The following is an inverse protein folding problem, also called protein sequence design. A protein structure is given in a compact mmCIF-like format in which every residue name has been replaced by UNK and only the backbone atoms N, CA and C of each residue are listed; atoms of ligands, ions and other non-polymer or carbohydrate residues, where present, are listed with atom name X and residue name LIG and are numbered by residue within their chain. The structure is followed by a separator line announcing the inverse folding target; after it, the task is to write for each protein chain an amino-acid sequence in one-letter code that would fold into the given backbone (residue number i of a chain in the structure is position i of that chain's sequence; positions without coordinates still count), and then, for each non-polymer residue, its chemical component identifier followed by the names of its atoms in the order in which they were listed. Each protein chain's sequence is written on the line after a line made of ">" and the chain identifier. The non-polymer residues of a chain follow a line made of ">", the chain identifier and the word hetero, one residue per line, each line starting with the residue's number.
data_IF_451657610850
#
_entry.id   IF_451657610850
#
_cell.length_a   1.000
_cell.length_b   1.000
_cell.length_c   1.000
_cell.angle_alpha   90.00
_cell.angle_beta   90.00
_cell.angle_gamma   90.00
#
_symmetry.space_group_name_H-M   'P 1'
#
loop_
_entity.id
_entity.type
_entity.pdbx_description
1 polymer ?
#
# COMPACT_ATOMS: atom_id res chain seq x y z
N UNK A 1 -27.96 -15.44 -1.15
CA UNK A 1 -26.96 -14.46 -1.42
C UNK A 1 -26.80 -13.91 -0.28
N UNK A 2 -25.25 -13.91 -0.10
CA UNK A 2 -24.75 -13.82 1.24
C UNK A 2 -25.29 -12.16 1.40
N UNK A 3 -25.93 -11.76 2.50
CA UNK A 3 -25.64 -10.43 3.08
C UNK A 3 -24.44 -9.74 4.03
N UNK A 4 -24.22 -8.50 3.72
CA UNK A 4 -22.83 -7.72 4.12
C UNK A 4 -22.77 -8.18 5.51
N UNK A 5 -23.66 -8.61 6.58
CA UNK A 5 -23.22 -9.20 7.75
C UNK A 5 -23.03 -10.57 7.34
N UNK A 6 -23.31 -11.40 6.58
CA UNK A 6 -22.41 -12.06 6.07
C UNK A 6 -20.83 -12.50 5.53
N UNK A 7 -20.57 -11.62 5.29
CA UNK A 7 -18.93 -11.09 5.02
C UNK A 7 -18.11 -10.85 6.26
N UNK A 8 -16.88 -11.75 6.35
CA UNK A 8 -15.92 -11.26 7.14
C UNK A 8 -15.11 -10.23 6.60
N UNK A 9 -15.41 -9.35 6.87
CA UNK A 9 -14.48 -7.89 6.73
C UNK A 9 -12.69 -8.40 6.49
N UNK A 10 -12.03 -8.31 5.41
CA UNK A 10 -10.48 -8.32 5.43
C UNK A 10 -9.99 -7.47 6.13
N UNK A 11 -9.32 -6.98 7.28
CA UNK A 11 -8.47 -6.16 7.79
C UNK A 11 -7.33 -5.95 7.67
N UNK A 12 -7.07 -5.04 8.16
CA UNK A 12 -5.16 -4.95 8.17
C UNK A 12 -4.53 -6.03 8.80
N UNK A 13 -4.93 -6.60 9.56
CA UNK A 13 -4.10 -7.71 10.34
C UNK A 13 -3.96 -9.30 9.66
N UNK A 14 -5.33 -8.75 8.57
CA UNK A 14 -5.28 -10.21 8.03
C UNK A 14 -3.63 -10.09 6.99
N UNK A 15 -3.49 -8.72 6.41
CA UNK A 15 -2.39 -8.33 5.68
C UNK A 15 -1.08 -8.61 6.60
N UNK A 16 -0.81 -8.50 7.51
CA UNK A 16 0.35 -8.31 8.21
C UNK A 16 0.79 -9.62 8.89
N UNK A 17 -0.46 -10.74 8.09
CA UNK A 17 0.07 -11.95 8.60
C UNK A 17 0.63 -13.09 7.20
N UNK A 18 0.57 -12.21 6.12
CA UNK A 18 0.53 -12.55 5.00
C UNK A 18 1.75 -12.36 4.38
N UNK A 19 2.98 -13.68 3.99
CA UNK A 19 3.27 -13.53 3.40
C UNK A 19 3.71 -14.14 1.78
N UNK A 20 2.92 -13.12 1.12
CA UNK A 20 2.48 -12.60 -0.05
C UNK A 20 3.60 -11.44 -1.18
N UNK A 21 4.06 -12.12 -1.89
CA UNK A 21 4.81 -11.23 -2.79
C UNK A 21 3.76 -9.87 -3.54
N UNK A 22 2.53 -10.42 -3.67
CA UNK A 22 1.40 -9.16 -3.85
C UNK A 22 0.52 -9.67 -3.24
N UNK A 23 -0.24 -8.28 -2.69
CA UNK A 23 -1.60 -8.22 -2.14
C UNK A 23 -2.40 -7.27 -3.18
N UNK A 24 -3.63 -7.67 -3.51
CA UNK A 24 -4.62 -7.15 -4.10
C UNK A 24 -5.80 -7.13 -3.44
N UNK A 25 -6.10 -6.16 -2.83
CA UNK A 25 -7.79 -6.14 -2.14
C UNK A 25 -8.23 -5.14 -2.05
N UNK A 26 -9.63 -5.06 -2.78
CA UNK A 26 -10.65 -4.01 -3.64
C UNK A 26 -11.24 -2.99 -2.01
N UNK A 27 -11.52 -3.97 -1.13
CA UNK A 27 -12.08 -3.46 -0.07
C UNK A 27 -11.84 -3.61 1.21
N UNK A 28 -10.87 -2.89 2.06
CA UNK A 28 -10.30 -3.33 3.11
C UNK A 28 -11.09 -2.66 4.64
N UNK A 29 -11.18 -3.50 5.24
CA UNK A 29 -11.16 -2.57 6.64
C UNK A 29 -10.31 -1.61 7.23
N UNK A 30 -9.80 -0.85 7.06
CA UNK A 30 -8.55 -0.21 7.60
C UNK A 30 -8.99 1.38 8.16
N UNK A 31 -7.87 1.99 9.34
CA UNK A 31 -7.95 3.22 9.55
C UNK A 31 -6.94 3.38 9.26
N UNK A 32 -6.33 4.97 9.41
CA UNK A 32 -5.16 5.83 8.92
C UNK A 32 -4.23 5.04 9.77
N UNK A 33 -4.35 4.93 10.88
CA UNK A 33 -3.53 4.41 12.08
C UNK A 33 -3.09 2.41 11.51
N UNK A 34 -3.64 2.11 10.89
CA UNK A 34 -3.19 0.79 10.56
C UNK A 34 -2.88 1.04 9.52
N UNK A 35 -2.55 1.77 8.31
CA UNK A 35 -1.99 2.03 7.64
C UNK A 35 -0.89 2.62 7.67
N UNK A 36 -0.56 3.35 8.51
CA UNK A 36 0.68 3.57 9.17
C UNK A 36 1.14 2.41 10.46
N UNK A 37 0.88 2.01 11.01
CA UNK A 37 0.81 0.51 11.44
C UNK A 37 1.88 -0.13 10.44
N UNK A 38 1.21 -0.49 9.22
CA UNK A 38 1.50 -1.58 8.21
C UNK A 38 3.03 -0.87 7.79
N UNK A 39 2.95 0.22 7.42
CA UNK A 39 4.35 0.74 6.80
C UNK A 39 5.83 0.52 8.34
N UNK A 40 5.23 1.06 9.25
CA UNK A 40 5.83 0.90 10.61
C UNK A 40 6.40 -0.44 10.36
N UNK A 41 5.87 -1.44 9.97
CA UNK A 41 6.03 -2.50 10.43
C UNK A 41 7.05 -3.33 9.14
N UNK A 42 6.80 -2.99 7.96
CA UNK A 42 7.62 -3.01 6.97
C UNK A 42 9.02 -2.37 7.17
N UNK A 43 8.83 -1.36 7.21
CA UNK A 43 10.29 -0.37 7.72
C UNK A 43 10.92 -1.45 8.67
N UNK A 44 10.64 -2.02 9.87
CA UNK A 44 11.18 -3.17 10.51
C UNK A 44 11.12 -4.23 9.95
N UNK A 45 11.33 -4.57 8.73
CA UNK A 45 11.54 -6.06 8.08
C UNK A 45 10.66 -7.40 7.55
N UNK A 46 9.14 -6.10 8.65
CA UNK A 46 8.20 -7.36 8.11
C UNK A 46 7.64 -7.76 6.81
N UNK A 47 7.25 -9.06 6.53
CA UNK A 47 6.64 -9.00 5.00
C UNK A 47 7.93 -9.33 3.70
N UNK A 48 9.02 -9.44 4.14
CA UNK A 48 10.19 -9.24 3.18
C UNK A 48 9.83 -9.53 2.11
N UNK A 49 9.03 -10.66 1.92
CA UNK A 49 9.11 -11.42 0.18
C UNK A 49 7.58 -10.29 -0.05
N UNK A 50 6.97 -9.01 0.54
CA UNK A 50 6.27 -8.62 -0.10
C UNK A 50 7.00 -7.59 -1.40
N UNK A 51 6.72 -7.29 -2.73
CA UNK A 51 7.24 -6.59 -3.70
C UNK A 51 5.59 -5.08 -4.27
N UNK A 52 4.64 -5.68 -3.81
CA UNK A 52 3.60 -4.99 -4.30
C UNK A 52 1.96 -5.29 -3.26
N UNK A 53 1.59 -3.68 -2.82
CA UNK A 53 0.30 -4.17 -2.62
C UNK A 53 -0.59 -2.98 -3.17
N UNK A 54 -1.91 -3.33 -3.29
CA UNK A 54 -2.80 -2.08 -3.51
C UNK A 54 -4.14 -2.72 -3.03
N UNK A 55 -4.51 -1.73 -1.89
CA UNK A 55 -5.92 -1.82 -0.91
C UNK A 55 -6.73 -0.75 -1.13
N UNK A 56 -7.86 -0.90 -1.67
CA UNK A 56 -9.23 -0.34 -2.01
C UNK A 56 -9.73 -0.15 -0.54
N UNK A 57 -10.43 1.50 -0.38
CA UNK A 57 -11.08 1.53 0.61
C UNK A 57 -12.55 1.88 0.37
N UNK A 58 -13.19 1.80 1.14
CA UNK A 58 -14.94 2.20 0.75
C UNK A 58 -15.05 3.83 0.06
N UNK A 59 -15.89 4.30 -1.06
CA UNK A 59 -16.39 5.19 -1.91
C UNK A 59 -16.37 6.18 -0.82
N UNK A 60 -16.02 7.08 -1.45
CA UNK A 60 -16.37 8.30 -0.14
C UNK A 60 -14.88 8.70 0.90
N UNK A 61 -14.16 7.21 1.15
CA UNK A 61 -13.70 7.49 2.23
C UNK A 61 -12.20 8.58 1.85
N UNK A 62 -12.22 8.98 2.67
CA UNK A 62 -11.00 10.07 2.14
C UNK A 62 -9.95 9.92 3.43
N UNK A 63 -8.49 9.24 2.53
CA UNK A 63 -7.42 9.09 3.89
C UNK A 63 -6.39 10.46 3.82
N UNK A 64 -6.26 10.33 5.40
CA UNK A 64 -5.38 11.88 5.56
C UNK A 64 -4.11 11.64 5.47
N UNK A 65 -3.34 11.61 4.76
CA UNK A 65 -1.94 11.25 4.21
C UNK A 65 -1.33 11.52 4.84
N UNK A 66 -1.04 13.01 5.60
CA UNK A 66 0.05 13.02 6.69
C UNK A 66 -0.75 12.07 8.14
N UNK A 67 -1.43 11.63 8.57
CA UNK A 67 -1.84 10.89 9.29
C UNK A 67 -1.23 9.13 9.02
N UNK A 68 -1.53 8.67 7.75
CA UNK A 68 -0.41 7.51 7.31
C UNK A 68 0.66 7.37 7.92
N UNK A 69 1.43 8.80 6.88
CA UNK A 69 3.01 9.12 7.29
C UNK A 69 3.81 9.05 8.39
N UNK A 70 2.73 9.91 9.42
CA UNK A 70 3.34 10.13 10.74
C UNK A 70 4.31 9.24 11.89
N UNK A 71 5.01 10.39 11.42
CA UNK A 71 6.67 9.35 12.61
C UNK A 71 7.33 8.69 11.49
N UNK A 72 7.28 8.59 10.00
CA UNK A 72 7.82 7.58 8.96
C UNK A 72 8.69 9.08 8.31
N UNK A 73 9.92 8.69 8.37
CA UNK A 73 10.65 9.38 7.29
C UNK A 73 10.64 9.40 6.09
N UNK A 74 10.32 10.01 5.08
CA UNK A 74 10.05 10.02 3.55
C UNK A 74 10.46 10.82 2.89
N UNK A 75 10.72 11.00 1.30
CA UNK A 75 10.92 12.49 0.76
C UNK A 75 9.37 12.00 -0.70
N UNK A 76 9.28 13.44 -1.20
CA UNK A 76 8.00 13.02 -2.18
C UNK A 76 9.08 12.98 -3.45
N UNK A 77 8.61 12.35 -4.39
CA UNK A 77 8.79 12.07 -5.93
C UNK A 77 8.84 13.48 -6.67
N UNK A 78 9.72 13.83 -6.80
CA UNK A 78 9.42 14.92 -8.13
C UNK A 78 8.59 14.93 -9.00
N UNK A 79 8.33 15.98 -9.47
CA UNK A 79 7.64 16.21 -10.96
C UNK A 79 8.28 15.27 -12.08
N UNK A 80 9.73 15.04 -12.35
CA UNK A 80 9.66 14.33 -13.63
C UNK A 80 10.65 13.24 -12.54
N UNK A 81 10.15 12.40 -11.58
CA UNK A 81 10.52 11.18 -11.15
C UNK A 81 9.24 10.43 -11.75
N UNK A 82 9.79 9.51 -12.14
CA UNK A 82 8.82 7.93 -12.26
C UNK A 82 9.70 6.22 -12.09
N UNK A 83 8.56 5.62 -11.39
CA UNK A 83 9.20 4.66 -11.13
C UNK A 83 7.84 3.51 -11.82
N UNK A 84 8.70 2.42 -12.52
CA UNK A 84 7.15 1.29 -13.15
C UNK A 84 7.72 -0.13 -12.86
N UNK A 85 7.01 -0.68 -12.39
CA UNK A 85 6.94 -2.54 -12.05
C UNK A 85 5.81 -3.03 -12.78
N UNK A 86 6.03 -4.02 -13.64
CA UNK A 86 5.31 -5.04 -14.29
C UNK A 86 4.37 -5.39 -12.80
N UNK A 87 3.05 -5.37 -13.25
CA UNK A 87 1.86 -5.87 -12.19
C UNK A 87 1.78 -7.66 -12.81
N UNK A 88 1.73 -8.39 -11.44
CA UNK A 88 1.15 -9.66 -12.33
C UNK A 88 0.19 -9.93 -12.83
N UNK A 89 0.14 -10.74 -13.90
CA UNK A 89 -0.40 -10.85 -14.98
C UNK A 89 -1.64 -11.42 -14.82
N UNK A 90 -1.90 -12.08 -13.77
CA UNK A 90 -3.11 -12.29 -13.44
C UNK A 90 -4.12 -11.67 -13.12
N UNK A 91 -3.43 -10.22 -12.68
CA UNK A 91 -4.19 -8.95 -12.25
C UNK A 91 -4.69 -7.70 -13.18
N UNK A 92 -4.11 -8.26 -14.70
CA UNK A 92 -4.13 -7.26 -16.05
C UNK A 92 -2.84 -6.30 -16.26
N UNK A 93 -2.82 -6.40 -18.17
CA UNK A 93 -1.73 -6.02 -18.52
C UNK A 93 -1.04 -4.53 -17.78
N UNK A 94 -1.41 -4.03 -16.61
CA UNK A 94 -0.76 -2.40 -16.17
C UNK A 94 0.03 -2.51 -15.33
N UNK A 95 1.12 -1.66 -15.28
CA UNK A 95 2.26 -1.52 -14.60
C UNK A 95 1.88 -0.93 -14.01
N UNK A 96 2.41 -1.07 -12.59
CA UNK A 96 2.33 0.10 -11.24
C UNK A 96 3.19 0.91 -11.65
N UNK A 97 2.95 1.73 -11.38
CA UNK A 97 3.56 3.60 -11.60
C UNK A 97 3.56 4.43 -10.92
N UNK A 98 4.40 4.17 -10.10
CA UNK A 98 5.12 5.44 -8.89
C UNK A 98 5.31 6.90 -9.55
N UNK A 99 5.69 7.95 -9.04
CA UNK A 99 5.16 9.31 -10.07
C UNK A 99 5.01 10.29 -8.96
N UNK A 100 5.50 11.63 -9.36
CA UNK A 100 5.27 13.16 -8.73
C UNK A 100 3.89 13.03 -7.42
N UNK A 101 4.58 13.02 -6.29
CA UNK A 101 3.30 13.14 -5.16
C UNK A 101 3.31 12.07 -3.99
N UNK A 102 4.13 10.93 -4.92
CA UNK A 102 4.32 9.80 -4.44
C UNK A 102 5.25 9.59 -2.75
N UNK A 103 4.98 9.04 -1.77
CA UNK A 103 5.88 9.17 -0.49
C UNK A 103 6.91 7.66 -0.94
N UNK A 104 8.75 8.07 -1.16
CA UNK A 104 9.82 7.37 -0.83
C UNK A 104 10.07 7.52 0.13
N UNK A 105 9.54 5.92 0.89
CA UNK A 105 10.00 5.51 2.30
C UNK A 105 11.28 4.54 2.13
N UNK A 106 12.51 4.22 3.06
CA UNK A 106 13.49 3.53 3.56
C UNK A 106 13.26 2.30 3.90
N UNK A 107 13.73 0.79 3.88
CA UNK A 107 13.56 0.09 4.95
C UNK A 107 14.98 -0.30 5.72
N UNK A 108 15.28 -0.72 6.82
CA UNK A 108 16.08 -0.67 7.52
C UNK A 108 17.72 -1.59 6.46
N UNK A 109 16.81 -2.08 5.89
CA UNK A 109 18.44 -2.62 4.94
C UNK A 109 18.31 -2.00 3.66
N UNK A 110 17.99 -0.91 3.54
CA UNK A 110 18.39 0.39 2.89
C UNK A 110 17.07 -0.08 1.56
N UNK A 111 16.64 -0.61 1.41
CA UNK A 111 15.16 -1.05 0.53
C UNK A 111 14.22 -0.29 0.07
N UNK A 112 14.03 0.49 -0.78
CA UNK A 112 13.09 1.56 -0.82
C UNK A 112 11.89 1.00 -1.27
N UNK A 113 10.44 1.84 -1.19
CA UNK A 113 9.12 1.84 -1.48
C UNK A 113 8.61 2.51 -1.53
N UNK A 114 7.67 2.89 -2.12
CA UNK A 114 7.07 3.92 -2.56
C UNK A 114 5.37 3.84 -2.32
N UNK A 115 4.79 4.67 -1.33
CA UNK A 115 3.24 4.61 -1.05
C UNK A 115 2.64 5.91 -2.02
N UNK A 116 1.96 5.82 -2.67
CA UNK A 116 0.78 6.18 -3.52
C UNK A 116 -0.69 6.13 -3.02
N UNK A 117 -1.12 7.40 -2.15
CA UNK A 117 -2.27 7.13 -1.83
C UNK A 117 -3.29 8.43 -2.91
N UNK A 118 -3.88 7.78 -4.01
CA UNK A 118 -5.09 8.64 -4.76
C UNK A 118 -6.62 8.82 -4.17
N UNK A 119 -6.67 10.14 -4.37
CA UNK A 119 -7.92 10.51 -4.05
C UNK A 119 -9.05 9.37 -4.41
N UNK A 120 -9.54 9.05 -3.72
CA UNK A 120 -11.09 7.96 -3.49
C UNK A 120 -11.30 6.73 -3.83
N UNK A 121 -9.60 5.98 -4.13
CA UNK A 121 -9.69 4.16 -4.55
C UNK A 121 -8.87 3.33 -3.55
N UNK A 122 -7.67 4.11 -3.56
CA UNK A 122 -6.58 2.64 -3.28
C UNK A 122 -5.38 3.40 -2.48
N UNK A 123 -4.87 2.84 -1.73
CA UNK A 123 -3.19 2.93 -1.75
C UNK A 123 -2.66 2.20 -1.93
N UNK A 124 -1.53 2.77 -3.01
CA UNK A 124 -0.54 1.73 -3.62
C UNK A 124 0.45 1.60 -3.09
N UNK A 125 1.52 0.20 -3.02
CA UNK A 125 2.49 0.07 -2.58
C UNK A 125 3.39 -0.55 -3.09
N UNK A 126 4.75 -0.39 -3.34
CA UNK A 126 5.73 -0.75 -3.93
C UNK A 126 6.81 -0.81 -3.55
N UNK A 127 7.73 -1.97 -3.79
CA UNK A 127 9.23 -2.36 -3.02
C UNK A 127 9.90 -2.39 -4.65
N UNK A 128 11.40 -1.38 -4.16
CA UNK A 128 12.51 -1.34 -5.34
C UNK A 128 13.26 -2.34 -5.49
N UNK A 129 13.67 -3.61 -5.06
CA UNK A 129 14.62 -4.51 -5.30
C UNK A 129 14.59 -5.67 -6.35
#
# INVERSE_FOLDING_TARGET
>A
MLTPEDTIPFRIDDILTNNSETIVSWLIVSSDKDLNRFLKLWIKEAMPQLKCMAVGYGRGVVKDQLAIMKGIRFRVMEKNERRERPYPLEFGPRNIVAREGAFVIRRKDGVEATVSIRRGQFMEFVVWN
#
